data_IF_125570323670
#
_entry.id   IF_125570323670
#
_cell.length_a   1.000
_cell.length_b   1.000
_cell.length_c   1.000
_cell.angle_alpha   90.00
_cell.angle_beta   90.00
_cell.angle_gamma   90.00
#
_symmetry.space_group_name_H-M   'P 1'
#
loop_
_entity.id
_entity.type
_entity.pdbx_description
1 polymer ?
#
# COMPACT_ATOMS: atom_id res chain seq x y z
N UNK A 1 -5.39 -2.53 -57.06
CA UNK A 1 -6.18 -3.60 -55.82
C UNK A 1 -5.66 -3.75 -54.30
N UNK A 2 -4.33 -3.62 -54.21
CA UNK A 2 -3.42 -3.28 -53.03
C UNK A 2 -4.18 -1.85 -52.24
N UNK A 3 -4.51 -1.04 -52.63
CA UNK A 3 -5.25 0.43 -52.39
C UNK A 3 -6.19 0.52 -51.35
N UNK A 4 -7.16 -0.28 -52.29
CA UNK A 4 -8.96 -0.29 -51.74
C UNK A 4 -8.72 -1.86 -50.25
N UNK A 5 -7.64 -2.76 -50.44
CA UNK A 5 -7.56 -3.35 -49.28
C UNK A 5 -7.14 -2.66 -47.47
N UNK A 6 -6.06 -1.27 -47.70
CA UNK A 6 -5.54 -0.99 -47.17
C UNK A 6 -6.63 -0.07 -46.51
N UNK A 7 -7.41 0.79 -47.35
CA UNK A 7 -8.14 1.65 -46.76
C UNK A 7 -9.51 0.88 -45.54
N UNK A 8 -9.46 -0.58 -45.82
CA UNK A 8 -10.84 -1.02 -45.52
C UNK A 8 -9.91 -1.80 -43.72
N UNK A 9 -8.70 -2.22 -44.17
CA UNK A 9 -7.90 -2.46 -42.83
C UNK A 9 -7.37 -2.09 -42.17
N UNK A 10 -6.96 -0.78 -42.58
CA UNK A 10 -5.80 0.07 -42.16
C UNK A 10 -6.55 0.61 -40.71
N UNK A 11 -8.22 1.57 -41.17
CA UNK A 11 -8.53 1.67 -39.86
C UNK A 11 -8.57 0.69 -38.81
N UNK A 12 -8.93 -0.76 -38.65
CA UNK A 12 -9.19 -2.24 -38.30
C UNK A 12 -7.92 -1.96 -37.32
N UNK A 13 -6.69 -2.05 -38.13
CA UNK A 13 -4.96 -2.04 -37.33
C UNK A 13 -4.51 -0.72 -37.21
N UNK A 14 -5.44 0.39 -37.00
CA UNK A 14 -4.97 1.72 -36.00
C UNK A 14 -5.72 1.48 -35.01
N UNK A 15 -7.01 0.83 -34.88
CA UNK A 15 -7.83 0.77 -33.95
C UNK A 15 -7.64 0.08 -32.81
N UNK A 16 -7.01 -1.13 -33.47
CA UNK A 16 -6.23 -2.32 -32.46
C UNK A 16 -4.93 -1.93 -31.65
N UNK A 17 -3.96 -1.39 -32.58
CA UNK A 17 -3.08 -0.75 -31.74
C UNK A 17 -3.57 0.73 -30.92
N UNK A 18 -3.91 1.66 -31.00
CA UNK A 18 -4.73 2.10 -30.40
C UNK A 18 -5.49 1.63 -28.75
N UNK A 19 -6.17 0.93 -28.95
CA UNK A 19 -6.47 -0.05 -28.10
C UNK A 19 -5.82 -0.78 -27.47
N UNK A 20 -4.70 -1.46 -27.76
CA UNK A 20 -4.01 -1.87 -27.53
C UNK A 20 -2.78 -0.89 -26.42
N UNK A 21 -2.18 0.21 -27.23
CA UNK A 21 -1.70 1.52 -26.22
C UNK A 21 -3.04 1.62 -24.81
N UNK A 22 -3.83 1.94 -25.07
CA UNK A 22 -4.79 2.38 -23.86
C UNK A 22 -4.51 1.38 -22.92
N UNK A 23 -4.77 0.08 -22.93
CA UNK A 23 -4.54 -1.39 -22.25
C UNK A 23 -3.22 -1.32 -21.65
N UNK A 24 -2.23 -1.39 -22.20
CA UNK A 24 -1.16 -0.93 -22.00
C UNK A 24 0.10 -0.41 -21.74
N UNK A 25 -0.51 0.87 -22.43
CA UNK A 25 0.72 2.21 -22.13
C UNK A 25 0.39 2.67 -20.65
N UNK A 26 -0.53 3.31 -19.82
CA UNK A 26 -0.53 3.41 -18.86
C UNK A 26 0.58 2.75 -17.80
N UNK A 27 0.36 1.74 -17.94
CA UNK A 27 0.54 0.49 -17.01
C UNK A 27 2.14 0.40 -17.09
N UNK A 28 2.53 0.26 -18.12
CA UNK A 28 4.15 0.24 -19.15
C UNK A 28 4.96 1.33 -18.72
N UNK A 29 4.31 2.67 -18.53
CA UNK A 29 4.77 4.00 -18.64
C UNK A 29 5.00 4.23 -16.71
N UNK A 30 4.05 4.43 -16.04
CA UNK A 30 3.69 5.00 -15.02
C UNK A 30 3.20 3.93 -13.54
N UNK A 31 3.53 2.75 -14.42
CA UNK A 31 3.29 1.72 -13.12
C UNK A 31 4.55 1.66 -11.99
N UNK A 32 5.27 2.52 -11.69
CA UNK A 32 6.51 2.73 -10.81
C UNK A 32 5.42 3.21 -9.76
N UNK A 33 5.65 2.77 -8.48
CA UNK A 33 5.74 3.29 -7.10
C UNK A 33 6.36 4.02 -6.58
N UNK A 34 6.31 5.68 -6.59
CA UNK A 34 7.42 6.45 -6.25
C UNK A 34 7.70 6.08 -4.63
N UNK A 35 8.71 6.46 -4.42
CA UNK A 35 9.48 6.35 -2.49
C UNK A 35 8.37 7.52 -1.85
N UNK A 36 8.48 8.71 -2.48
CA UNK A 36 7.15 9.71 -1.78
C UNK A 36 5.95 9.20 -2.03
N UNK A 37 4.87 8.30 -2.69
CA UNK A 37 4.21 7.77 -2.42
C UNK A 37 4.07 6.48 -1.42
N UNK A 38 5.69 6.20 -1.18
CA UNK A 38 5.47 4.65 0.08
C UNK A 38 5.33 5.73 1.52
N UNK A 39 6.00 7.04 1.33
CA UNK A 39 6.59 7.63 2.06
C UNK A 39 4.73 8.38 3.15
N UNK A 40 4.33 9.04 1.95
CA UNK A 40 2.74 9.62 2.06
C UNK A 40 2.00 8.67 2.64
N UNK A 41 1.93 7.18 2.31
CA UNK A 41 1.16 6.17 2.50
C UNK A 41 1.45 5.98 3.97
N UNK A 42 2.49 5.50 4.36
CA UNK A 42 3.03 5.38 5.74
C UNK A 42 2.32 5.99 7.01
N UNK A 43 2.42 7.37 6.72
CA UNK A 43 1.19 7.82 8.06
C UNK A 43 -0.45 8.16 7.37
N UNK A 44 -0.48 7.93 6.21
CA UNK A 44 -1.65 7.99 6.31
C UNK A 44 -3.28 7.59 6.43
N UNK A 45 -2.79 6.81 6.83
CA UNK A 45 -3.88 6.00 7.94
C UNK A 45 -5.45 5.56 6.83
N UNK A 46 -4.97 5.53 5.43
CA UNK A 46 -6.15 5.45 4.54
C UNK A 46 -6.71 4.19 3.81
N UNK A 47 -7.83 4.35 4.18
CA UNK A 47 -8.75 3.29 3.60
C UNK A 47 -8.06 2.49 2.35
N UNK A 48 -7.42 3.30 0.95
CA UNK A 48 -7.23 3.01 -0.23
C UNK A 48 -5.55 2.84 0.09
N UNK A 49 -4.73 3.12 1.04
CA UNK A 49 -3.69 2.91 1.05
C UNK A 49 -3.29 1.63 1.88
N UNK A 50 -4.20 1.46 2.56
CA UNK A 50 -4.14 0.00 3.81
C UNK A 50 -5.01 -1.41 2.80
N UNK A 51 -6.10 -0.97 1.98
CA UNK A 51 -6.54 -2.32 1.16
C UNK A 51 -5.36 -1.92 0.16
N UNK A 52 -4.21 -1.32 -0.12
CA UNK A 52 -3.49 -1.68 -1.63
C UNK A 52 -2.31 -1.81 -1.04
N UNK A 53 -2.01 -3.54 -0.95
CA UNK A 53 -0.94 -4.38 -0.48
C UNK A 53 0.25 -3.31 -1.28
N UNK A 54 0.55 -2.99 -2.85
CA UNK A 54 1.93 -2.74 -3.52
C UNK A 54 2.44 -1.99 -2.15
N UNK A 55 2.06 -1.33 -1.75
CA UNK A 55 2.98 0.18 -1.21
C UNK A 55 3.22 -0.48 -0.16
N UNK A 56 2.80 -1.30 0.75
CA UNK A 56 3.14 -1.89 1.79
C UNK A 56 3.77 -3.14 1.92
N UNK A 57 3.77 -3.69 0.22
CA UNK A 57 5.10 -4.38 0.12
C UNK A 57 6.36 -3.90 0.23
N UNK A 58 5.84 -2.45 -0.56
CA UNK A 58 7.23 -1.84 -1.39
C UNK A 58 7.83 -1.32 0.05
N UNK A 59 6.98 -0.88 1.07
CA UNK A 59 7.11 -0.40 2.29
C UNK A 59 8.13 -1.35 3.09
N UNK A 60 7.68 -2.62 3.00
CA UNK A 60 8.64 -4.07 3.81
C UNK A 60 9.48 -3.81 3.30
N UNK A 61 10.15 -4.08 1.90
CA UNK A 61 11.16 -4.18 0.97
C UNK A 61 11.69 -3.14 1.07
N UNK A 62 11.87 -1.85 1.99
CA UNK A 62 12.53 -0.04 1.77
C UNK A 62 12.57 -0.50 3.54
N UNK A 63 12.54 -1.91 4.33
CA UNK A 63 12.60 -1.96 6.14
C UNK A 63 11.82 -0.75 6.84
N UNK A 64 10.49 -0.74 6.54
CA UNK A 64 9.37 -0.17 7.16
C UNK A 64 9.18 -1.47 8.06
N UNK A 65 9.44 -1.03 9.46
CA UNK A 65 8.71 -1.84 10.69
C UNK A 65 7.26 -1.18 10.52
N UNK A 66 6.56 -2.35 10.78
CA UNK A 66 5.34 -1.98 10.79
C UNK A 66 4.55 -1.90 11.98
N UNK A 67 3.40 -1.01 12.29
CA UNK A 67 2.90 -0.49 13.54
C UNK A 67 1.65 -0.95 13.33
N UNK A 68 1.10 -1.97 13.71
CA UNK A 68 0.20 -2.52 14.06
C UNK A 68 -1.13 -2.23 15.29
N UNK A 69 -1.90 -1.38 14.80
CA UNK A 69 -3.21 -1.23 15.83
C UNK A 69 -4.37 -0.16 15.39
N UNK A 70 -5.06 0.68 16.08
CA UNK A 70 -6.63 0.77 16.07
C UNK A 70 -6.15 2.68 15.92
N UNK A 71 -7.05 3.10 17.01
CA UNK A 71 -7.10 4.36 16.87
C UNK A 71 -5.96 5.16 17.77
N UNK A 72 -4.88 4.06 18.54
CA UNK A 72 -3.71 4.81 19.13
C UNK A 72 -3.24 5.32 18.41
N UNK A 73 -2.42 4.97 17.26
CA UNK A 73 -2.15 5.29 16.04
C UNK A 73 -2.45 6.36 15.34
N UNK A 74 -3.40 7.21 15.51
CA UNK A 74 -4.23 8.55 14.98
C UNK A 74 -3.41 9.67 16.21
N UNK A 75 -2.79 9.07 17.20
CA UNK A 75 -2.87 10.05 18.20
C UNK A 75 -1.18 10.69 18.49
N UNK A 76 -1.10 11.43 17.11
CA UNK A 76 0.30 12.14 16.54
C UNK A 76 0.42 13.14 17.74
N UNK A 77 1.77 13.37 18.34
CA UNK A 77 2.53 13.49 19.27
C UNK A 77 4.09 14.01 19.19
N UNK A 78 4.81 14.54 19.66
CA UNK A 78 6.65 15.04 19.23
C UNK A 78 7.13 13.41 19.65
N UNK A 79 6.34 12.67 20.63
CA UNK A 79 6.98 11.56 20.57
C UNK A 79 5.91 10.02 20.24
N UNK A 80 4.95 10.88 19.45
CA UNK A 80 4.59 9.28 18.38
C UNK A 80 5.74 8.43 17.30
N UNK A 81 5.65 7.53 17.63
CA UNK A 81 6.62 6.45 16.80
C UNK A 81 7.14 6.81 15.51
N UNK A 82 6.28 7.07 14.56
CA UNK A 82 6.41 7.90 13.15
C UNK A 82 7.14 9.13 12.97
N UNK A 83 7.18 10.21 14.20
CA UNK A 83 7.90 11.58 14.10
C UNK A 83 8.85 11.75 14.56
N UNK A 84 9.27 10.23 16.12
CA UNK A 84 10.45 10.36 16.59
C UNK A 84 11.19 9.45 15.90
N UNK A 85 11.23 8.18 15.54
CA UNK A 85 11.67 7.42 14.24
C UNK A 85 12.44 8.29 13.07
N UNK A 86 11.04 8.76 12.28
CA UNK A 86 11.01 9.33 11.10
C UNK A 86 12.55 10.96 11.57
N UNK A 87 12.46 11.17 12.72
CA UNK A 87 13.67 12.24 13.16
C UNK A 87 14.67 12.13 13.03
N UNK A 88 15.05 10.64 14.16
CA UNK A 88 16.12 10.67 14.81
C UNK A 88 16.93 9.07 14.48
N UNK A 89 16.28 8.15 14.01
CA UNK A 89 16.50 6.90 13.21
C UNK A 89 16.86 7.37 11.94
N UNK A 90 17.81 6.67 11.43
CA UNK A 90 18.19 6.26 9.75
C UNK A 90 18.10 5.28 9.12
N UNK A 91 18.07 4.24 9.85
CA UNK A 91 18.39 2.99 9.53
C UNK A 91 16.48 2.48 9.46
N UNK A 92 15.49 2.68 9.84
CA UNK A 92 14.31 2.14 9.95
C UNK A 92 13.17 3.39 9.90
N UNK A 93 12.05 3.54 9.46
CA UNK A 93 11.04 4.04 9.63
C UNK A 93 9.60 3.25 9.79
N UNK A 94 8.52 4.00 10.10
CA UNK A 94 7.45 3.25 10.91
C UNK A 94 6.39 3.31 9.27
N UNK A 95 5.68 2.32 9.30
CA UNK A 95 4.19 1.83 8.21
C UNK A 95 3.60 2.01 9.47
N UNK A 96 2.25 3.01 9.55
CA UNK A 96 1.04 2.69 10.50
C UNK A 96 0.41 1.78 9.50
N UNK A 97 0.21 0.59 10.42
CA UNK A 97 -1.05 -0.57 10.08
C UNK A 97 -2.50 -0.14 10.73
N UNK A 98 -3.63 0.20 10.30
CA UNK A 98 -4.55 0.35 11.12
C UNK A 98 -5.43 1.38 11.09
N UNK A 99 -6.61 1.58 11.89
CA UNK A 99 -7.38 2.75 11.82
C UNK A 99 -8.38 2.51 13.00
N UNK A 100 -8.93 3.49 13.08
CA UNK A 100 -9.91 3.16 14.48
C UNK A 100 -11.26 2.60 13.85
N UNK A 101 -11.32 1.42 14.91
CA UNK A 101 -11.89 0.16 14.68
C UNK A 101 -11.26 -1.07 14.37
N UNK A 102 -10.28 -1.43 13.54
CA UNK A 102 -9.26 -2.11 12.93
C UNK A 102 -8.96 -3.19 14.23
N UNK A 103 -9.11 -4.21 14.22
CA UNK A 103 -8.81 -5.24 15.28
C UNK A 103 -7.84 -6.23 14.47
N UNK A 104 -8.01 -7.50 15.39
CA UNK A 104 -7.00 -8.79 15.07
C UNK A 104 -7.47 -9.59 13.82
N UNK A 105 -9.04 -9.46 13.40
CA UNK A 105 -8.87 -10.75 12.91
C UNK A 105 -8.71 -9.51 11.03
N UNK A 106 -8.92 -8.06 11.03
CA UNK A 106 -8.20 -7.54 9.87
C UNK A 106 -6.43 -7.30 10.17
N UNK A 107 -6.41 -7.31 11.12
CA UNK A 107 -4.95 -7.43 11.12
C UNK A 107 -3.86 -8.64 10.25
N UNK A 108 -4.82 -9.90 10.74
CA UNK A 108 -4.18 -11.09 10.37
C UNK A 108 -4.46 -11.06 8.78
N UNK A 109 -5.51 -10.77 8.16
CA UNK A 109 -5.71 -10.55 6.95
C UNK A 109 -4.69 -9.70 6.27
N UNK A 110 -4.51 -9.14 6.79
CA UNK A 110 -3.47 -7.63 6.24
C UNK A 110 -1.86 -8.09 6.14
N UNK A 111 -1.44 -9.10 7.53
CA UNK A 111 -0.55 -10.17 7.44
C UNK A 111 -0.27 -10.97 6.48
N UNK A 112 -1.65 -11.95 6.14
CA UNK A 112 -1.62 -13.00 5.13
C UNK A 112 -1.41 -12.40 4.01
N UNK A 113 -1.87 -11.42 3.37
CA UNK A 113 -1.78 -9.98 2.42
C UNK A 113 -0.30 -10.29 2.44
N UNK A 114 0.53 -9.73 2.93
CA UNK A 114 1.89 -9.01 2.71
C UNK A 114 2.53 -10.43 2.59
N UNK A 115 2.40 -11.86 3.25
CA UNK A 115 2.96 -12.88 3.13
C UNK A 115 4.53 -13.07 3.04
N UNK A 116 4.98 -13.18 2.16
CA UNK A 116 6.70 -13.51 2.47
C UNK A 116 7.34 -12.00 2.73
N UNK A 117 6.74 -11.23 2.21
CA UNK A 117 7.18 -9.79 2.59
C UNK A 117 7.50 -9.02 3.94
N UNK A 118 7.27 -9.86 5.15
CA UNK A 118 6.76 -9.81 6.37
C UNK A 118 8.07 -11.60 6.94
N UNK A 119 8.34 -12.18 6.35
CA UNK A 119 9.12 -13.31 6.27
C UNK A 119 10.42 -12.66 7.25
N UNK A 120 11.17 -13.19 8.83
CA UNK A 120 12.05 -12.55 8.92
C UNK A 120 12.13 -11.66 9.36
N UNK A 121 10.89 -10.35 9.18
CA UNK A 121 10.97 -8.92 9.81
C UNK A 121 10.73 -8.88 11.29
N UNK A 122 10.45 -7.70 12.01
CA UNK A 122 10.10 -7.22 12.91
C UNK A 122 8.95 -6.53 12.95
N UNK A 123 7.81 -6.39 13.92
CA UNK A 123 6.79 -5.66 13.96
C UNK A 123 6.55 -5.35 15.55
N UNK A 124 5.51 -4.62 15.85
CA UNK A 124 5.21 -3.98 16.82
C UNK A 124 3.69 -3.98 16.17
N UNK A 125 3.16 -4.37 17.71
CA UNK A 125 1.37 -4.63 17.60
C UNK A 125 0.95 -3.66 18.79
N UNK A 126 0.05 -3.14 18.87
CA UNK A 126 -0.54 -2.51 19.95
C UNK A 126 -1.57 -3.41 19.73
N UNK A 127 -2.47 -3.50 21.51
CA UNK A 127 -3.33 -4.61 21.61
C UNK A 127 -4.70 -3.32 22.59
N UNK A 128 -5.41 -3.61 22.07
CA UNK A 128 -6.40 -2.82 22.73
C UNK A 128 -7.76 -4.04 23.56
N UNK A 129 -7.50 -3.59 24.89
CA UNK A 129 -8.56 -4.63 25.79
C UNK A 129 -9.82 -4.12 25.87
N UNK A 130 -10.72 -3.47 24.56
CA UNK A 130 -11.85 -2.94 24.99
C UNK A 130 -13.05 -4.09 23.98
N UNK A 131 -12.44 -5.18 23.56
CA UNK A 131 -13.05 -5.74 22.38
C UNK A 131 -13.94 -7.03 23.49
N UNK A 132 -13.74 -7.71 25.13
CA UNK A 132 -14.07 -8.33 25.69
C UNK A 132 -15.32 -7.92 26.31
N UNK A 133 -15.39 -6.71 26.94
CA UNK A 133 -16.66 -6.36 27.25
C UNK A 133 -18.43 -6.01 26.85
N UNK A 134 -17.65 -6.46 25.39
CA UNK A 134 -19.06 -6.29 24.64
C UNK A 134 -19.99 -7.94 23.91
N UNK A 135 -19.05 -8.80 24.71
CA UNK A 135 -19.89 -10.50 24.11
C UNK A 135 -20.33 -10.82 25.39
N UNK A 136 -20.49 -10.21 26.75
CA UNK A 136 -21.59 -10.11 27.89
C UNK A 136 -22.95 -9.70 27.89
#
# INVERSE_FOLDING_TARGET
MKKKLWMTFGPILVALLLFSFILFGPSAIFGGVSEQAVRDSATSMNQTSLQGNILQKRAMEENYLPLFGSSELSRLSAFHPSVFLGKYEPTYKTYLMGRPGTQSLQHFLDANMLGDSLKGKKLCSFYHRNGLNKMV
#
